data_IF_070910334911
#
_entry.id   IF_070910334911
#
_cell.length_a   1.000
_cell.length_b   1.000
_cell.length_c   1.000
_cell.angle_alpha   90.00
_cell.angle_beta   90.00
_cell.angle_gamma   90.00
#
_symmetry.space_group_name_H-M   'P 1'
#
loop_
_entity.id
_entity.type
_entity.pdbx_description
1 polymer ?
#
# COMPACT_ATOMS: atom_id res chain seq x y z
N UNK A 1 -35.51 14.03 48.78
CA UNK A 1 -34.83 13.98 49.51
C UNK A 1 -33.26 13.26 48.93
N UNK A 2 -32.56 13.82 49.48
CA UNK A 2 -31.02 14.00 48.86
C UNK A 2 -30.31 12.58 49.21
N UNK A 3 -29.74 11.85 48.07
CA UNK A 3 -28.75 10.58 48.53
C UNK A 3 -28.18 11.04 48.02
N UNK A 4 -26.60 11.27 48.37
CA UNK A 4 -25.51 11.17 48.64
C UNK A 4 -25.08 10.08 48.80
N UNK A 5 -24.30 9.14 48.12
CA UNK A 5 -23.07 8.24 48.82
C UNK A 5 -21.90 8.08 47.40
N UNK A 6 -21.12 8.92 47.76
CA UNK A 6 -19.39 7.67 47.63
C UNK A 6 -19.28 6.47 47.63
N UNK A 7 -18.50 6.07 46.58
CA UNK A 7 -17.48 5.22 46.88
C UNK A 7 -17.41 4.38 45.62
N UNK A 8 -16.18 4.16 45.02
CA UNK A 8 -15.37 3.50 43.91
C UNK A 8 -15.30 2.21 43.34
N UNK A 9 -14.76 1.71 42.75
CA UNK A 9 -14.41 0.58 42.46
C UNK A 9 -13.65 0.42 41.37
N UNK A 10 -12.42 -0.49 41.26
CA UNK A 10 -11.30 0.06 40.92
C UNK A 10 -10.85 -1.43 39.67
N UNK A 11 -9.72 -1.02 38.97
CA UNK A 11 -8.96 -2.00 38.09
C UNK A 11 -9.93 -2.84 37.12
N UNK A 12 -9.57 -2.31 35.80
CA UNK A 12 -9.47 -3.34 34.75
C UNK A 12 -8.36 -2.86 33.31
N UNK A 13 -6.99 -3.28 33.98
CA UNK A 13 -6.21 -2.93 32.97
C UNK A 13 -5.69 -4.34 32.20
N UNK A 14 -6.47 -4.77 31.51
CA UNK A 14 -6.84 -5.67 30.69
C UNK A 14 -5.07 -5.69 29.67
N UNK A 15 -4.24 -5.75 30.25
CA UNK A 15 -2.82 -6.64 29.26
C UNK A 15 -3.17 -7.24 28.17
N UNK A 16 -3.44 -6.98 27.04
CA UNK A 16 -4.19 -7.79 25.96
C UNK A 16 -2.25 -8.51 25.52
N UNK A 17 -2.20 -9.68 25.42
CA UNK A 17 -0.98 -9.89 25.01
C UNK A 17 -0.83 -10.17 23.86
N UNK A 18 -0.07 -9.78 23.50
CA UNK A 18 0.14 -9.26 21.83
C UNK A 18 1.15 -10.90 21.43
N UNK A 19 -0.05 -11.76 20.84
CA UNK A 19 0.20 -12.34 19.87
C UNK A 19 0.72 -12.47 18.88
N UNK A 20 2.12 -12.27 18.54
CA UNK A 20 3.15 -12.70 17.73
C UNK A 20 2.53 -13.75 16.73
N UNK A 21 1.91 -12.72 15.42
CA UNK A 21 1.41 -13.39 14.05
C UNK A 21 2.86 -13.22 13.03
N UNK A 22 3.37 -14.02 13.17
CA UNK A 22 4.45 -14.68 12.29
C UNK A 22 4.13 -14.87 10.73
N UNK A 23 3.48 -13.80 10.18
CA UNK A 23 3.37 -14.46 8.33
C UNK A 23 3.95 -13.54 8.36
N UNK A 24 4.88 -14.36 6.96
CA UNK A 24 5.52 -13.42 5.90
C UNK A 24 4.43 -13.27 5.16
N UNK A 25 3.41 -12.73 5.36
CA UNK A 25 2.59 -11.93 4.44
C UNK A 25 3.29 -11.04 3.38
N UNK A 26 3.42 -11.17 2.41
CA UNK A 26 3.36 -9.65 1.73
C UNK A 26 1.87 -9.33 1.72
N UNK A 27 1.78 -8.22 2.66
CA UNK A 27 0.83 -7.66 2.67
C UNK A 27 0.51 -7.09 1.27
N UNK A 28 -0.77 -7.06 0.53
CA UNK A 28 -1.06 -6.11 -0.36
C UNK A 28 -0.36 -4.93 -0.19
N UNK A 29 0.88 -4.48 -0.77
CA UNK A 29 0.90 -2.54 -0.87
C UNK A 29 -0.36 -2.19 -1.69
N UNK A 30 -0.54 -1.53 -0.68
CA UNK A 30 -1.65 -0.33 -1.13
C UNK A 30 -1.23 0.62 -1.97
N UNK A 31 -1.08 0.51 -3.63
CA UNK A 31 -0.02 1.64 -4.30
C UNK A 31 -0.88 3.20 -3.94
N UNK A 32 -0.41 3.91 -2.83
CA UNK A 32 -1.15 5.09 -3.04
C UNK A 32 -0.72 6.32 -3.96
N UNK A 33 -0.30 5.79 -5.30
CA UNK A 33 0.09 6.68 -6.27
C UNK A 33 -0.56 5.85 -7.50
N UNK A 34 -1.35 7.21 -8.12
CA UNK A 34 -1.63 6.19 -9.45
C UNK A 34 -0.73 7.63 -10.87
N UNK A 35 -0.56 6.68 -11.41
CA UNK A 35 0.64 7.00 -12.72
C UNK A 35 0.47 6.98 -13.83
N UNK A 36 -0.08 8.16 -14.64
CA UNK A 36 -0.43 7.87 -15.93
C UNK A 36 0.85 7.65 -17.49
N UNK A 37 0.79 6.94 -18.08
CA UNK A 37 1.53 6.86 -18.80
C UNK A 37 0.89 6.49 -20.71
N UNK A 38 1.70 7.68 -21.39
CA UNK A 38 1.06 7.77 -23.02
C UNK A 38 2.21 8.17 -23.63
N UNK A 39 1.31 7.78 -24.88
CA UNK A 39 2.75 7.27 -26.19
C UNK A 39 4.12 6.37 -26.07
N UNK A 40 5.43 7.22 -26.27
CA UNK A 40 6.60 6.96 -25.86
C UNK A 40 7.19 7.09 -24.57
N UNK A 41 7.60 5.88 -24.72
CA UNK A 41 9.07 5.49 -23.20
C UNK A 41 10.53 5.65 -23.75
N UNK A 42 11.27 7.03 -23.89
CA UNK A 42 12.05 7.28 -24.27
C UNK A 42 13.84 6.88 -23.78
N UNK A 43 13.55 6.65 -22.40
CA UNK A 43 14.11 6.63 -21.17
C UNK A 43 14.35 5.33 -20.10
N UNK A 44 15.28 4.75 -19.93
CA UNK A 44 14.87 3.77 -18.64
C UNK A 44 14.36 4.17 -17.33
N UNK A 45 13.77 3.26 -17.35
CA UNK A 45 12.70 3.59 -16.07
C UNK A 45 12.30 2.11 -15.49
N UNK A 46 12.09 2.43 -14.20
CA UNK A 46 11.68 1.12 -13.15
C UNK A 46 10.02 1.74 -12.80
N UNK A 47 9.64 0.54 -12.69
CA UNK A 47 8.16 0.83 -11.98
C UNK A 47 8.04 -0.13 -11.04
N UNK A 48 7.39 0.69 -9.63
CA UNK A 48 7.13 0.07 -8.84
C UNK A 48 6.12 -0.68 -8.06
N UNK A 49 5.70 -1.13 -6.98
CA UNK A 49 4.69 -1.65 -6.70
C UNK A 49 3.81 -0.60 -6.12
N UNK A 50 4.66 0.54 -5.45
CA UNK A 50 3.99 1.94 -4.71
C UNK A 50 2.94 2.25 -6.00
N UNK A 51 2.91 2.31 -7.19
CA UNK A 51 2.05 2.61 -7.90
C UNK A 51 1.39 1.78 -8.73
N UNK A 52 0.20 2.58 -8.89
CA UNK A 52 -0.72 2.07 -10.32
C UNK A 52 -0.33 2.98 -11.61
N UNK A 53 0.27 1.94 -12.78
CA UNK A 53 0.70 2.62 -13.79
C UNK A 53 -0.89 2.86 -14.66
N UNK A 54 -1.39 3.62 -15.22
CA UNK A 54 -2.72 3.71 -16.34
C UNK A 54 -2.02 3.70 -17.90
N UNK A 55 -1.71 3.54 -18.79
CA UNK A 55 -1.48 3.18 -19.99
C UNK A 55 -2.89 3.87 -20.57
N UNK A 56 -2.85 5.17 -21.20
CA UNK A 56 -3.67 5.72 -21.98
C UNK A 56 -3.20 6.10 -23.03
N UNK A 57 -3.71 4.66 -24.18
CA UNK A 57 -3.84 3.93 -25.28
C UNK A 57 -2.48 3.10 -25.12
N UNK A 58 -1.72 3.02 -26.10
CA UNK A 58 -0.51 2.21 -26.76
C UNK A 58 0.15 2.95 -26.12
N UNK A 59 1.38 2.25 -25.13
CA UNK A 59 2.48 2.41 -24.83
C UNK A 59 3.65 1.69 -25.51
N UNK A 60 4.67 2.73 -25.96
CA UNK A 60 5.55 1.88 -26.67
C UNK A 60 6.78 2.03 -26.08
N UNK A 61 7.73 1.22 -25.35
CA UNK A 61 9.07 1.29 -25.41
C UNK A 61 10.17 1.56 -26.62
N UNK A 62 10.91 2.38 -26.28
CA UNK A 62 11.69 2.49 -28.04
C UNK A 62 12.77 1.65 -28.16
N UNK A 63 13.33 1.96 -28.89
CA UNK A 63 14.29 0.50 -29.15
C UNK A 63 15.53 0.82 -28.12
N UNK A 64 16.24 0.58 -27.77
CA UNK A 64 17.26 0.38 -26.97
C UNK A 64 17.22 0.80 -25.56
N UNK A 65 15.85 1.28 -25.44
CA UNK A 65 14.61 1.76 -23.88
C UNK A 65 14.77 -0.02 -23.04
N UNK A 66 15.00 0.24 -21.96
CA UNK A 66 14.21 -1.01 -21.20
C UNK A 66 13.37 -0.18 -20.19
N UNK A 67 12.44 -0.82 -19.86
CA UNK A 67 11.19 -1.07 -19.11
C UNK A 67 11.31 -2.14 -17.90
N UNK A 68 11.92 -1.15 -16.71
CA UNK A 68 12.32 -2.46 -15.14
C UNK A 68 10.59 -2.15 -15.01
N UNK A 69 9.86 -3.67 -14.66
CA UNK A 69 9.01 -3.89 -13.69
C UNK A 69 9.32 -4.78 -12.45
N UNK A 70 9.21 -4.10 -11.36
CA UNK A 70 9.36 -4.79 -10.12
C UNK A 70 8.40 -5.61 -9.64
N UNK A 71 8.46 -6.62 -9.17
CA UNK A 71 7.30 -8.00 -8.32
C UNK A 71 6.12 -7.10 -7.84
N UNK A 72 5.16 -7.19 -8.08
CA UNK A 72 3.71 -6.78 -7.28
C UNK A 72 3.06 -5.54 -8.12
N UNK A 73 4.10 -4.87 -9.22
CA UNK A 73 3.58 -3.96 -9.94
C UNK A 73 2.18 -3.95 -10.76
N UNK A 74 1.03 -3.11 -10.71
CA UNK A 74 -0.30 -2.86 -10.57
C UNK A 74 -0.33 -2.09 -12.22
N UNK A 75 -0.01 -2.66 -13.53
CA UNK A 75 -0.76 -1.88 -14.22
C UNK A 75 -1.64 -2.27 -15.51
N UNK A 76 -2.40 -0.84 -15.84
CA UNK A 76 -3.98 -0.96 -16.40
C UNK A 76 -3.76 -0.04 -17.82
N UNK A 77 -4.63 -0.99 -18.73
CA UNK A 77 -4.24 -0.90 -20.28
C UNK A 77 -5.77 -1.30 -21.20
#
# INVERSE_FOLDING_TARGET
>A
MKFNKLMAFAAAATLLAACNGGGGGTDPVDPSVLVTKSGLISANETWSADSIYILEGRVVVDAGVTLAVEAGTIIKG
#
